data_IF_127338267032
#
_entry.id   IF_127338267032
#
_cell.length_a   1.000
_cell.length_b   1.000
_cell.length_c   1.000
_cell.angle_alpha   90.00
_cell.angle_beta   90.00
_cell.angle_gamma   90.00
#
_symmetry.space_group_name_H-M   'P 1'
#
loop_
_entity.id
_entity.type
_entity.pdbx_description
1 polymer ?
#
# COMPACT_ATOMS: atom_id res chain seq x y z
N UNK A 1 17.92 19.63 1.96
CA UNK A 1 18.64 18.85 0.61
C UNK A 1 17.58 19.08 -0.50
N UNK A 2 18.27 19.03 -1.78
CA UNK A 2 17.47 19.43 -2.82
C UNK A 2 18.40 19.05 -4.08
N UNK A 3 17.58 18.43 -5.45
CA UNK A 3 18.29 18.27 -6.46
C UNK A 3 17.32 19.19 -7.39
N UNK A 4 18.00 19.76 -8.37
CA UNK A 4 17.79 20.88 -9.35
C UNK A 4 17.85 20.35 -10.64
N UNK A 5 16.83 20.87 -11.54
CA UNK A 5 16.68 20.02 -12.87
C UNK A 5 16.61 21.56 -13.50
N UNK A 6 17.72 22.17 -14.67
CA UNK A 6 17.70 23.09 -15.62
C UNK A 6 17.15 22.43 -16.84
N UNK A 7 16.42 23.53 -17.68
CA UNK A 7 16.04 23.35 -19.26
C UNK A 7 17.24 23.11 -19.82
N UNK A 8 17.02 21.68 -20.65
CA UNK A 8 18.44 21.24 -21.95
C UNK A 8 17.74 22.01 -23.21
N UNK A 9 18.56 23.33 -24.01
CA UNK A 9 18.04 23.89 -24.70
C UNK A 9 18.30 23.17 -26.38
N UNK A 10 19.33 22.04 -26.36
CA UNK A 10 19.62 20.84 -26.78
C UNK A 10 18.69 19.87 -27.17
N UNK A 11 17.87 20.19 -26.51
CA UNK A 11 17.08 18.43 -26.06
C UNK A 11 16.26 18.01 -27.14
N UNK A 12 16.20 16.96 -28.11
CA UNK A 12 15.66 16.25 -29.36
C UNK A 12 14.46 15.88 -29.38
N UNK A 13 13.69 16.02 -28.28
CA UNK A 13 12.43 15.76 -28.15
C UNK A 13 11.90 16.98 -27.83
N UNK A 14 10.31 17.34 -27.68
CA UNK A 14 9.67 18.22 -26.97
C UNK A 14 11.03 18.85 -25.68
N UNK A 15 10.55 20.45 -25.97
CA UNK A 15 11.00 20.99 -25.19
C UNK A 15 10.56 21.36 -23.75
N UNK A 16 10.99 21.28 -22.53
CA UNK A 16 10.71 21.55 -21.31
C UNK A 16 10.18 22.81 -21.39
N UNK A 17 8.95 23.03 -20.70
CA UNK A 17 7.96 24.55 -20.85
C UNK A 17 8.75 25.27 -19.59
N UNK A 18 9.26 24.57 -18.66
CA UNK A 18 9.87 25.01 -17.37
C UNK A 18 11.32 25.13 -17.47
N UNK A 19 12.01 26.53 -17.07
CA UNK A 19 13.61 27.14 -17.34
C UNK A 19 13.83 26.06 -15.88
N UNK A 20 13.19 25.64 -15.00
CA UNK A 20 14.05 25.16 -13.58
C UNK A 20 12.84 24.50 -12.76
N UNK A 21 13.16 23.23 -12.62
CA UNK A 21 12.41 22.37 -11.35
C UNK A 21 13.60 22.14 -10.07
N UNK A 22 12.99 22.53 -9.24
CA UNK A 22 13.81 21.99 -8.00
C UNK A 22 12.83 21.22 -6.64
N UNK A 23 13.36 20.06 -6.68
CA UNK A 23 12.75 19.00 -5.75
C UNK A 23 13.45 18.93 -4.24
N UNK A 24 12.70 19.50 -3.18
CA UNK A 24 12.73 19.59 -2.16
C UNK A 24 12.70 18.42 -1.06
N UNK A 25 13.82 17.75 -0.18
CA UNK A 25 13.34 16.67 0.09
C UNK A 25 13.36 16.89 1.95
N UNK A 26 11.64 17.00 2.17
CA UNK A 26 11.05 16.54 2.89
C UNK A 26 10.55 15.15 3.70
N UNK A 27 11.11 15.43 4.74
CA UNK A 27 10.66 14.21 5.20
C UNK A 27 9.84 13.58 6.21
N UNK A 28 9.59 14.92 7.10
CA UNK A 28 8.25 14.93 7.66
C UNK A 28 6.84 15.83 7.28
N UNK A 29 5.85 14.69 7.35
CA UNK A 29 4.99 14.92 6.93
C UNK A 29 4.05 16.22 7.35
N UNK A 30 4.19 16.89 8.59
CA UNK A 30 3.91 18.24 8.83
C UNK A 30 4.42 19.37 8.38
N UNK A 31 5.55 18.84 8.28
CA UNK A 31 6.68 20.15 7.80
C UNK A 31 6.16 20.33 5.90
N UNK A 32 5.69 19.06 5.74
CA UNK A 32 5.45 19.50 4.24
C UNK A 32 4.64 20.02 3.54
N UNK A 33 3.29 20.05 4.43
CA UNK A 33 1.92 20.68 4.41
C UNK A 33 2.33 22.21 4.84
N UNK A 34 3.16 22.50 6.02
CA UNK A 34 3.61 24.17 6.31
C UNK A 34 4.30 24.52 4.93
N UNK A 35 5.47 24.03 4.44
CA UNK A 35 6.38 24.01 3.25
C UNK A 35 5.50 24.64 2.14
N UNK A 36 4.35 23.74 1.59
CA UNK A 36 2.79 24.19 0.85
C UNK A 36 2.65 25.68 1.25
N UNK A 37 1.73 25.56 2.35
CA UNK A 37 1.03 26.80 2.73
C UNK A 37 1.91 28.02 2.60
N UNK A 38 3.27 27.68 3.11
CA UNK A 38 4.05 29.14 3.27
C UNK A 38 4.24 29.50 1.47
N UNK A 39 4.06 28.74 0.80
CA UNK A 39 4.58 28.98 -0.31
C UNK A 39 6.40 29.04 -0.76
N UNK A 40 7.03 27.68 0.31
CA UNK A 40 8.29 27.49 0.18
C UNK A 40 8.78 26.15 -0.67
N UNK A 41 7.00 25.61 -1.44
CA UNK A 41 7.49 24.75 -2.47
C UNK A 41 5.66 25.33 -3.37
N UNK A 42 5.70 24.70 -4.53
CA UNK A 42 4.71 25.24 -5.52
C UNK A 42 3.51 23.92 -5.54
N UNK A 43 4.12 23.00 -5.49
CA UNK A 43 3.15 21.78 -5.79
C UNK A 43 4.03 20.48 -4.92
N UNK A 44 2.93 19.28 -4.23
CA UNK A 44 3.27 18.24 -3.45
C UNK A 44 2.34 17.23 -3.87
N UNK A 45 3.21 16.21 -4.25
CA UNK A 45 2.40 15.14 -3.99
C UNK A 45 2.43 13.90 -3.16
N UNK A 46 1.12 13.01 -3.76
CA UNK A 46 1.42 12.08 -2.43
C UNK A 46 0.56 12.53 -1.32
N UNK A 47 -0.26 13.77 -0.92
CA UNK A 47 -0.72 13.76 0.44
C UNK A 47 -1.97 12.80 0.53
N UNK A 48 -1.69 12.19 2.25
CA UNK A 48 -2.83 11.29 2.52
C UNK A 48 -4.41 12.48 2.90
N UNK A 49 -5.43 11.51 3.36
CA UNK A 49 -6.60 12.51 3.66
C UNK A 49 -6.55 13.33 4.70
N UNK A 50 -5.80 13.36 5.41
CA UNK A 50 -5.39 14.39 6.90
C UNK A 50 -4.36 15.74 6.72
N UNK A 51 -3.81 15.27 5.78
CA UNK A 51 -3.08 16.49 5.00
C UNK A 51 -3.83 17.39 3.87
N UNK A 52 -4.70 17.16 3.48
CA UNK A 52 -5.24 17.45 2.43
C UNK A 52 -6.62 18.45 2.92
N UNK A 53 -6.79 17.75 4.07
CA UNK A 53 -7.95 18.36 5.32
C UNK A 53 -7.45 19.79 5.57
N UNK A 54 -5.90 20.09 5.84
CA UNK A 54 -5.53 20.91 6.41
C UNK A 54 -5.19 22.08 4.96
N UNK A 55 -5.68 22.31 3.80
CA UNK A 55 -5.70 22.92 3.11
C UNK A 55 -6.75 23.81 2.65
N UNK A 56 -6.70 25.05 2.30
CA UNK A 56 -8.03 25.74 1.82
C UNK A 56 -7.88 25.40 0.59
N UNK A 57 -8.90 24.89 0.55
CA UNK A 57 -9.44 24.36 -1.21
C UNK A 57 -9.98 25.89 -2.02
N UNK A 58 -9.79 26.68 -1.32
CA UNK A 58 -9.82 28.14 -2.26
C UNK A 58 -8.93 29.22 -2.57
N UNK A 59 -7.31 28.50 -1.95
CA UNK A 59 -6.00 28.63 -2.33
C UNK A 59 -5.38 27.53 -2.89
N UNK A 60 -5.43 26.44 -3.35
CA UNK A 60 -4.85 25.68 -3.30
C UNK A 60 -5.72 24.37 -4.19
N UNK A 61 -5.31 23.95 -5.58
CA UNK A 61 -6.10 23.27 -6.54
C UNK A 61 -5.37 21.74 -5.82
N UNK A 62 -7.01 21.00 -5.03
CA UNK A 62 -6.37 19.56 -5.25
C UNK A 62 -6.84 18.85 -6.07
N UNK A 63 -6.17 18.10 -6.96
CA UNK A 63 -5.72 16.51 -7.46
C UNK A 63 -6.18 15.25 -6.86
N UNK A 64 -6.65 14.84 -7.29
CA UNK A 64 -7.17 13.32 -7.37
C UNK A 64 -6.86 12.56 -8.02
N UNK A 65 -6.56 11.40 -8.13
CA UNK A 65 -6.50 10.09 -9.43
C UNK A 65 -5.86 8.89 -9.26
N UNK A 66 -6.52 7.92 -9.36
CA UNK A 66 -5.93 6.38 -8.94
C UNK A 66 -4.76 6.52 -9.82
N UNK A 67 -3.95 6.12 -8.65
CA UNK A 67 -2.78 5.25 -8.65
C UNK A 67 -2.38 3.77 -9.49
N UNK A 68 -1.62 3.54 -10.11
CA UNK A 68 -1.23 2.18 -10.54
C UNK A 68 -0.46 1.29 -9.64
N UNK A 69 -0.71 1.87 -8.73
CA UNK A 69 0.18 1.23 -7.10
C UNK A 69 -1.41 0.34 -6.48
N UNK A 70 -0.76 -1.33 -6.11
CA UNK A 70 -1.68 -1.65 -5.14
C UNK A 70 -1.06 -2.13 -3.46
N UNK A 71 -1.97 -1.88 -2.65
CA UNK A 71 -1.28 -2.38 -1.59
C UNK A 71 -1.79 -3.36 -0.66
N UNK A 72 -1.22 -4.34 -0.39
CA UNK A 72 -1.33 -5.44 0.08
C UNK A 72 -1.00 -6.40 1.06
N UNK A 73 -1.51 -7.17 1.50
CA UNK A 73 0.01 -8.01 2.04
C UNK A 73 0.09 -8.91 1.63
N UNK A 74 0.83 -9.51 1.10
CA UNK A 74 2.30 -9.83 0.55
C UNK A 74 2.88 -11.43 1.24
N UNK A 75 2.32 -12.83 0.93
CA UNK A 75 2.57 -13.67 1.75
C UNK A 75 3.63 -14.55 1.47
N UNK A 76 4.54 -15.67 2.27
CA UNK A 76 5.85 -15.70 1.67
C UNK A 76 5.29 -17.29 1.59
N UNK A 77 4.66 -17.76 0.19
CA UNK A 77 4.20 -19.04 -0.52
C UNK A 77 5.65 -20.05 -0.05
N UNK A 78 7.25 -19.89 0.68
CA UNK A 78 7.55 -21.11 0.90
C UNK A 78 8.12 -21.27 2.01
N UNK A 79 7.24 -20.33 3.28
CA UNK A 79 7.19 -21.12 4.47
C UNK A 79 5.72 -20.63 5.29
N UNK A 80 5.82 -22.27 5.89
CA UNK A 80 4.71 -22.34 6.86
C UNK A 80 4.21 -21.38 7.98
N UNK A 81 2.66 -21.17 7.63
CA UNK A 81 1.93 -22.13 6.93
C UNK A 81 1.22 -21.52 6.14
N UNK A 82 1.98 -20.77 5.17
CA UNK A 82 1.40 -19.79 3.71
C UNK A 82 1.47 -20.94 2.65
N UNK A 83 2.67 -21.94 2.57
CA UNK A 83 2.62 -22.90 1.62
C UNK A 83 1.60 -23.60 1.18
N UNK A 84 0.62 -23.16 2.40
CA UNK A 84 -0.94 -24.37 2.24
C UNK A 84 -1.88 -23.23 2.01
N UNK A 85 -2.19 -23.28 0.34
CA UNK A 85 -3.66 -22.89 0.02
C UNK A 85 -4.71 -22.11 0.67
N UNK A 86 -5.13 -23.34 1.40
CA UNK A 86 -6.34 -22.91 2.07
C UNK A 86 -5.66 -22.13 3.33
N UNK A 87 -4.92 -21.94 3.90
CA UNK A 87 -4.57 -21.00 4.89
C UNK A 87 -4.51 -19.49 4.00
N UNK A 88 -3.77 -19.32 2.75
CA UNK A 88 -3.94 -18.33 2.07
C UNK A 88 -5.68 -17.66 1.71
N UNK A 89 -6.53 -18.51 1.47
CA UNK A 89 -7.62 -18.17 1.08
C UNK A 89 -8.72 -18.04 2.09
N UNK A 90 -7.77 -18.24 3.48
CA UNK A 90 -8.34 -18.15 4.78
C UNK A 90 -8.00 -16.71 5.05
N UNK A 91 -6.83 -16.58 4.81
CA UNK A 91 -6.63 -14.88 5.40
C UNK A 91 -7.53 -13.80 4.65
N UNK A 92 -7.67 -14.20 2.96
CA UNK A 92 -8.72 -13.84 2.24
C UNK A 92 -9.70 -13.66 2.60
N UNK A 93 -10.87 -14.99 2.97
CA UNK A 93 -12.18 -15.07 3.67
C UNK A 93 -11.98 -13.73 4.64
N UNK A 94 -11.01 -13.58 5.53
CA UNK A 94 -10.98 -12.60 6.57
C UNK A 94 -11.09 -11.86 7.04
N UNK A 95 -10.49 -11.08 5.54
CA UNK A 95 -10.63 -9.41 5.31
C UNK A 95 -11.70 -8.68 4.82
N UNK A 96 -11.97 -7.53 5.12
CA UNK A 96 -12.79 -6.64 5.52
C UNK A 96 -11.87 -5.14 4.26
N UNK A 97 -12.18 -5.27 3.08
CA UNK A 97 -11.02 -4.74 2.54
C UNK A 97 -11.96 -2.89 2.38
N UNK A 98 -13.19 -3.10 2.43
CA UNK A 98 -13.95 -1.45 2.55
C UNK A 98 -13.03 -1.15 3.80
N UNK A 99 -13.50 -1.93 4.85
CA UNK A 99 -13.16 -1.40 6.54
C UNK A 99 -11.68 -0.51 6.22
N UNK A 100 -10.52 -1.47 5.39
CA UNK A 100 -9.70 -1.11 5.48
C UNK A 100 -9.18 0.34 4.71
N UNK A 101 -9.85 0.74 3.29
CA UNK A 101 -10.11 1.99 2.58
C UNK A 101 -10.42 2.95 3.49
N UNK A 102 -11.53 2.70 4.44
CA UNK A 102 -12.62 3.99 4.85
C UNK A 102 -11.54 4.19 5.98
N UNK A 103 -10.70 3.35 6.82
CA UNK A 103 -9.74 3.58 8.26
C UNK A 103 -8.26 4.35 7.72
N UNK A 104 -8.25 4.07 6.38
CA UNK A 104 -6.56 4.59 6.11
C UNK A 104 -6.56 5.27 4.97
N UNK A 105 -8.05 5.72 4.53
CA UNK A 105 -7.67 6.64 2.87
C UNK A 105 -8.98 7.24 3.33
N UNK A 106 -9.77 7.28 4.11
CA UNK A 106 -11.26 8.05 4.34
C UNK A 106 -12.19 7.30 3.07
N UNK A 107 -12.17 6.24 2.58
CA UNK A 107 -12.95 5.80 1.42
C UNK A 107 -12.43 5.65 -0.34
N UNK A 108 -11.27 6.62 0.13
CA UNK A 108 -10.37 6.63 -1.17
C UNK A 108 -9.88 5.83 -1.78
N UNK A 109 -10.02 5.29 -2.97
CA UNK A 109 -9.32 4.20 -3.15
C UNK A 109 -9.84 2.57 -4.29
N UNK A 110 -9.82 1.65 -4.43
CA UNK A 110 -10.70 0.70 -5.38
C UNK A 110 -10.14 -0.60 -4.40
N UNK A 111 -11.04 -1.91 -4.23
CA UNK A 111 -10.77 -2.94 -3.94
C UNK A 111 -10.60 -3.49 -5.20
N UNK A 112 -9.74 -4.20 -5.27
CA UNK A 112 -9.60 -5.32 -6.05
C UNK A 112 -9.15 -7.02 -5.73
N UNK A 113 -9.56 -7.46 -6.54
CA UNK A 113 -9.40 -9.15 -5.94
C UNK A 113 -7.88 -9.85 -6.44
N UNK A 114 -7.49 -8.87 -7.14
CA UNK A 114 -5.97 -9.51 -7.40
C UNK A 114 -4.66 -8.78 -7.99
N UNK A 115 -3.61 -9.17 -8.28
CA UNK A 115 -2.60 -8.11 -8.27
C UNK A 115 -2.88 -7.18 -9.75
N UNK A 116 -3.84 -7.58 -10.66
CA UNK A 116 -4.22 -6.92 -11.45
C UNK A 116 -4.98 -5.83 -11.45
N UNK A 117 -5.08 -4.74 -11.74
CA UNK A 117 -6.08 -3.21 -11.36
C UNK A 117 -6.51 -2.66 -12.91
N UNK A 118 -7.78 -2.12 -12.55
CA UNK A 118 -8.39 -1.98 -13.87
C UNK A 118 -7.29 -1.37 -15.28
N UNK A 119 -6.41 -0.84 -14.77
CA UNK A 119 -5.61 -0.37 -16.04
C UNK A 119 -4.71 -0.80 -16.67
N UNK A 120 -4.48 -2.55 -15.83
CA UNK A 120 -4.02 -3.72 -16.93
C UNK A 120 -4.78 -3.95 -18.54
N UNK A 121 -6.18 -3.67 -18.35
CA UNK A 121 -7.03 -3.92 -19.52
C UNK A 121 -7.40 -5.29 -19.62
N UNK A 122 -6.94 -5.80 -20.50
CA UNK A 122 -7.09 -7.19 -20.52
C UNK A 122 -6.72 -8.33 -19.84
N UNK A 123 -5.80 -7.81 -19.24
CA UNK A 123 -5.36 -8.55 -17.81
C UNK A 123 -6.35 -8.51 -16.58
N UNK A 124 -7.20 -7.56 -16.60
CA UNK A 124 -7.92 -7.18 -15.71
C UNK A 124 -9.25 -8.26 -15.55
N UNK A 125 -9.34 -8.79 -14.27
CA UNK A 125 -10.68 -9.70 -14.06
C UNK A 125 -11.82 -8.96 -13.39
N UNK A 126 -12.63 -8.56 -13.77
CA UNK A 126 -13.62 -7.81 -12.98
C UNK A 126 -14.03 -8.84 -11.74
N UNK A 127 -14.45 -10.28 -12.00
CA UNK A 127 -15.13 -10.90 -11.56
C UNK A 127 -14.38 -11.09 -10.14
N UNK A 128 -12.96 -11.18 -10.34
CA UNK A 128 -12.07 -11.68 -8.63
C UNK A 128 -12.56 -10.18 -7.87
N UNK A 129 -12.61 -9.42 -8.18
CA UNK A 129 -13.02 -8.32 -7.17
C UNK A 129 -13.85 -8.59 -5.97
N UNK A 130 -14.77 -9.33 -6.53
CA UNK A 130 -15.60 -9.42 -4.80
C UNK A 130 -15.43 -11.42 -4.90
N UNK A 131 -14.43 -11.95 -5.37
CA UNK A 131 -14.23 -13.39 -5.32
C UNK A 131 -14.06 -13.63 -3.58
N UNK A 132 -13.61 -13.32 -2.75
CA UNK A 132 -13.06 -13.05 -1.71
C UNK A 132 -13.85 -12.21 -0.64
N UNK A 133 -15.30 -12.37 -1.02
CA UNK A 133 -16.11 -11.47 0.15
C UNK A 133 -15.67 -11.54 1.26
N UNK A 134 -15.64 -10.48 2.61
CA UNK A 134 -15.03 -11.54 3.83
C UNK A 134 -16.74 -12.35 4.37
N UNK A 135 -15.76 -13.39 4.84
CA UNK A 135 -16.32 -14.70 5.66
C UNK A 135 -15.60 -15.37 6.74
N UNK A 136 -15.63 -14.90 7.70
CA UNK A 136 -15.53 -15.45 8.66
C UNK A 136 -15.21 -17.22 9.42
N UNK A 137 -16.59 -17.43 8.98
CA UNK A 137 -16.47 -18.74 8.94
C UNK A 137 -16.04 -19.63 8.18
N UNK A 138 -16.14 -19.17 6.66
CA UNK A 138 -15.49 -19.82 5.72
C UNK A 138 -13.81 -19.77 5.70
N UNK A 139 -13.77 -18.67 6.35
CA UNK A 139 -12.47 -18.40 6.85
C UNK A 139 -12.15 -19.56 8.17
N UNK A 140 -12.23 -19.77 8.79
CA UNK A 140 -12.25 -20.80 10.09
C UNK A 140 -11.99 -22.15 9.99
N UNK A 141 -13.32 -22.54 9.22
CA UNK A 141 -13.47 -24.08 8.27
C UNK A 141 -11.92 -24.03 7.36
N UNK A 142 -11.48 -23.45 6.80
CA UNK A 142 -10.64 -23.65 5.83
C UNK A 142 -8.90 -23.71 6.51
N UNK A 143 -8.98 -22.80 7.39
CA UNK A 143 -8.00 -23.40 8.94
C UNK A 143 -8.17 -24.22 9.56
N UNK A 144 -8.89 -24.73 9.87
CA UNK A 144 -9.57 -26.12 10.58
C UNK A 144 -9.09 -27.16 9.30
N UNK A 145 -9.38 -27.34 8.29
CA UNK A 145 -8.98 -28.17 7.03
C UNK A 145 -7.70 -28.19 7.26
N UNK A 146 -6.58 -27.20 7.15
CA UNK A 146 -5.35 -26.45 6.91
C UNK A 146 -4.56 -27.85 8.24
N UNK A 147 -5.42 -27.93 9.47
CA UNK A 147 -4.56 -28.10 10.71
C UNK A 147 -4.35 -27.05 11.57
N UNK A 148 -4.97 -26.12 11.60
CA UNK A 148 -4.44 -24.74 12.13
C UNK A 148 -6.54 -24.62 12.78
N UNK A 149 -7.52 -25.21 13.59
CA UNK A 149 -8.25 -24.74 13.95
C UNK A 149 -8.48 -23.71 15.27
N UNK A 150 -7.31 -23.65 15.61
CA UNK A 150 -6.93 -22.46 16.65
C UNK A 150 -5.92 -21.33 16.07
N UNK A 151 -6.07 -21.18 15.01
CA UNK A 151 -5.50 -20.25 14.16
C UNK A 151 -4.41 -20.54 14.89
N UNK A 152 -2.84 -19.40 14.19
CA UNK A 152 -1.76 -19.35 14.39
C UNK A 152 -1.24 -18.17 14.71
N UNK A 153 0.29 -17.83 15.06
CA UNK A 153 0.95 -16.94 14.99
C UNK A 153 1.51 -16.98 13.80
N UNK A 154 1.89 -15.37 13.34
CA UNK A 154 2.61 -14.66 12.63
C UNK A 154 3.31 -13.54 12.51
N UNK A 155 3.98 -13.13 11.95
CA UNK A 155 4.64 -11.56 12.05
C UNK A 155 4.45 -11.28 10.89
N UNK A 156 4.14 -10.22 10.23
CA UNK A 156 3.89 -9.07 9.37
C UNK A 156 5.19 -7.88 9.37
N UNK A 157 6.22 -8.09 8.31
CA UNK A 157 7.12 -7.35 8.37
C UNK A 157 6.42 -6.10 7.18
N UNK A 158 6.51 -4.71 8.14
CA UNK A 158 6.03 -3.74 7.19
C UNK A 158 7.96 -2.40 7.21
N UNK A 159 7.63 -1.93 6.15
CA UNK A 159 8.60 -1.09 6.32
C UNK A 159 7.95 0.34 6.94
N UNK A 160 8.88 0.78 8.03
CA UNK A 160 8.50 1.74 9.09
C UNK A 160 8.48 3.01 8.36
N UNK A 161 8.79 3.71 7.70
CA UNK A 161 8.77 5.00 7.04
C UNK A 161 7.61 5.00 5.70
N UNK A 162 6.72 4.08 5.79
CA UNK A 162 5.38 4.47 5.16
C UNK A 162 4.19 4.63 5.24
N UNK A 163 3.75 5.35 6.50
CA UNK A 163 2.32 5.19 7.30
C UNK A 163 1.24 4.37 6.88
N UNK A 164 0.79 4.69 5.46
CA UNK A 164 -0.05 3.90 5.09
C UNK A 164 -0.08 2.38 5.18
N UNK A 165 1.51 2.21 4.94
CA UNK A 165 1.77 0.23 5.64
C UNK A 165 1.16 0.08 6.34
N UNK A 166 1.96 0.62 7.39
CA UNK A 166 1.71 0.47 8.94
C UNK A 166 0.22 0.91 9.36
N UNK A 167 -0.58 1.28 9.00
CA UNK A 167 -1.64 1.67 9.41
C UNK A 167 -2.60 0.32 8.79
N UNK A 168 -2.11 -0.05 7.53
CA UNK A 168 -2.85 -1.06 7.42
C UNK A 168 -2.48 -2.21 7.85
N UNK A 169 -1.32 -2.51 8.43
CA UNK A 169 -0.99 -3.45 9.03
C UNK A 169 -2.21 -3.90 10.48
N UNK A 170 -1.88 -2.58 10.66
CA UNK A 170 -2.52 -2.57 12.44
C UNK A 170 -4.17 -3.12 12.35
N UNK A 171 -4.67 -2.49 10.85
CA UNK A 171 -5.97 -2.59 10.50
C UNK A 171 -6.05 -4.55 10.66
N UNK A 172 -5.10 -4.98 9.57
CA UNK A 172 -5.08 -6.34 9.19
C UNK A 172 -4.75 -7.40 10.54
N UNK A 173 -3.91 -6.67 11.43
CA UNK A 173 -3.82 -7.46 12.95
C UNK A 173 -5.02 -7.17 13.38
N UNK A 174 -5.89 -6.64 13.95
CA UNK A 174 -7.15 -6.32 14.17
C UNK A 174 -8.31 -7.26 13.31
N UNK A 175 -8.50 -7.21 12.55
CA UNK A 175 -8.92 -8.35 11.42
C UNK A 175 -9.01 -9.79 11.99
N UNK A 176 -8.21 -10.38 11.42
CA UNK A 176 -7.43 -11.46 11.39
C UNK A 176 -7.07 -12.23 13.23
N UNK A 177 -7.36 -11.73 13.76
CA UNK A 177 -8.16 -12.42 15.46
C UNK A 177 -9.47 -12.52 15.33
N UNK A 178 -10.73 -12.13 14.38
CA UNK A 178 -11.30 -13.35 14.09
C UNK A 178 -11.78 -14.16 14.02
N UNK A 179 -10.62 -14.90 13.46
CA UNK A 179 -10.12 -16.22 12.35
C UNK A 179 -8.48 -16.65 13.46
N UNK A 180 -8.56 -16.87 14.93
CA UNK A 180 -7.84 -16.85 16.03
C UNK A 180 -6.19 -16.81 15.11
N UNK A 181 -6.17 -15.85 14.47
CA UNK A 181 -4.79 -15.50 13.42
C UNK A 181 -4.21 -14.30 14.27
N UNK A 182 -2.78 -14.57 15.36
CA UNK A 182 -2.51 -13.66 16.35
C UNK A 182 -1.20 -12.71 15.49
N UNK A 183 -1.76 -12.10 14.57
CA UNK A 183 -0.28 -11.22 13.98
C UNK A 183 0.22 -10.24 14.42
N UNK A 184 1.90 -10.11 14.28
CA UNK A 184 2.81 -9.83 15.13
C UNK A 184 3.26 -8.18 14.27
N UNK A 185 3.27 -7.08 14.46
CA UNK A 185 3.90 -6.31 13.47
C UNK A 185 5.02 -5.65 13.88
N UNK A 186 6.27 -6.55 12.89
CA UNK A 186 7.32 -5.68 12.75
C UNK A 186 8.04 -4.80 11.77
N UNK A 187 8.51 -3.31 12.48
CA UNK A 187 8.79 -2.49 11.70
C UNK A 187 10.53 -2.82 11.30
N UNK A 188 10.56 -2.39 10.35
CA UNK A 188 12.44 -2.14 9.68
C UNK A 188 12.50 -0.91 8.84
N UNK A 189 13.54 -0.42 8.68
CA UNK A 189 13.67 0.41 8.21
C UNK A 189 13.76 -0.07 6.08
N UNK A 190 13.97 1.11 5.67
CA UNK A 190 13.17 0.53 4.01
C UNK A 190 14.71 -0.11 3.42
N UNK A 191 15.87 0.41 4.09
CA UNK A 191 17.13 -0.05 3.50
C UNK A 191 17.02 -1.56 3.53
N UNK A 192 16.55 -2.19 4.66
CA UNK A 192 16.47 -3.07 5.17
C UNK A 192 15.48 -4.10 4.92
N UNK A 193 14.20 -3.27 4.77
CA UNK A 193 13.45 -4.02 3.82
C UNK A 193 14.17 -4.41 2.27
N UNK A 194 14.68 -3.55 2.12
CA UNK A 194 14.88 -3.83 0.50
C UNK A 194 15.50 -5.39 0.44
N UNK A 195 16.92 -5.15 1.18
CA UNK A 195 17.72 -6.40 1.13
C UNK A 195 17.29 -7.48 1.96
N UNK A 196 16.50 -7.56 3.06
CA UNK A 196 16.25 -8.38 3.85
C UNK A 196 14.83 -9.14 2.99
N UNK A 197 13.65 -8.31 2.89
CA UNK A 197 12.58 -8.77 2.60
C UNK A 197 12.52 -8.85 1.00
N UNK A 198 12.46 -8.09 0.35
CA UNK A 198 12.34 -7.87 -0.79
C UNK A 198 13.26 -8.87 -1.94
N UNK A 199 14.55 -8.64 -1.32
CA UNK A 199 15.48 -9.33 -2.22
C UNK A 199 15.70 -10.56 -1.68
N UNK A 200 16.04 -10.81 0.29
CA UNK A 200 16.55 -11.73 0.91
C UNK A 200 15.06 -12.61 1.29
N UNK A 201 13.99 -12.48 0.64
CA UNK A 201 12.35 -13.09 1.09
C UNK A 201 12.27 -13.70 2.58
N UNK A 202 13.04 -13.02 3.63
CA UNK A 202 13.06 -13.54 4.89
C UNK A 202 11.98 -13.00 5.96
N UNK A 203 11.29 -13.04 5.10
CA UNK A 203 9.46 -12.59 5.79
C UNK A 203 8.40 -13.69 6.01
N UNK A 204 7.50 -13.86 6.75
CA UNK A 204 6.06 -14.81 6.59
C UNK A 204 5.12 -13.83 5.90
N UNK A 205 5.04 -12.75 6.46
CA UNK A 205 4.30 -11.92 5.99
C UNK A 205 4.99 -10.25 5.41
N UNK A 206 4.24 -9.11 4.38
CA UNK A 206 4.88 -7.93 4.65
C UNK A 206 3.71 -7.37 3.69
N UNK A 207 3.33 -5.61 4.45
CA UNK A 207 1.94 -5.05 4.01
C UNK A 207 3.31 -3.60 2.82
N UNK A 208 3.15 -4.45 1.68
CA UNK A 208 3.56 -2.58 0.85
C UNK A 208 2.92 -2.90 -0.47
N UNK A 209 2.93 -1.23 -0.68
CA UNK A 209 2.39 -1.04 -2.13
C UNK A 209 3.55 -1.26 -3.16
N UNK A 210 3.10 -2.03 -4.39
CA UNK A 210 3.57 -2.26 -5.37
C UNK A 210 3.49 -1.78 -6.86
N UNK A 211 3.61 -0.85 -7.52
CA UNK A 211 3.60 -0.42 -8.64
C UNK A 211 3.87 -0.88 -9.95
N UNK A 212 2.87 -0.69 -10.86
CA UNK A 212 3.49 -0.99 -11.89
C UNK A 212 3.01 0.12 -13.39
N UNK A 213 4.49 0.57 -13.99
CA UNK A 213 4.39 0.81 -14.85
C UNK A 213 3.75 1.10 -16.28
N UNK A 214 3.37 -0.26 -16.80
CA UNK A 214 3.02 -0.68 -18.51
C UNK A 214 3.36 -2.62 -18.43
N UNK A 215 2.29 -2.92 -18.54
CA UNK A 215 2.24 -4.28 -19.18
C UNK A 215 1.90 -4.16 -20.70
N UNK A 216 3.45 -4.34 -21.44
CA UNK A 216 3.81 -4.40 -22.79
C UNK A 216 3.83 -5.81 -22.97
#
# INVERSE_FOLDING_TARGET
>A
DSIVLEKFDEYWGTPAQLDKVTFKIIENADSLVLSLQSGAIDLCAHLNSTQVAQLDQSQFNVLEGTMNLVQAMYLNNAVAPFDDVRVRQALSYAVDKQQIMDMIADGHGAAIGSSMYPAFGKYFVPELTDYYTQNIEKAKELLTEAGYPNGFDMTITVPSNYQPHMDTAQVLVEQLKAIGVNATIQPVEWASWLSDVYTGRQYQATVVGVDASNMT
#
